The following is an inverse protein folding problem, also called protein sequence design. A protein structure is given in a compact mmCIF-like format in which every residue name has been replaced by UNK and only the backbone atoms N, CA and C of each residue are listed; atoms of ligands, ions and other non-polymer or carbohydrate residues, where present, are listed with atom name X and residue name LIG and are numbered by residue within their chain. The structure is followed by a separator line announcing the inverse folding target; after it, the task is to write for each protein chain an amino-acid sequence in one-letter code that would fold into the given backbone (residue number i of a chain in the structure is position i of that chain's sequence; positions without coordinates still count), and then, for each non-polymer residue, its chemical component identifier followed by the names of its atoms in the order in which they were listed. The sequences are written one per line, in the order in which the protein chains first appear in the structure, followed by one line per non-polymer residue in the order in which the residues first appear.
data_IF_788027535522
#
_entry.id   IF_788027535522
#
_cell.length_a   1.000
_cell.length_b   1.000
_cell.length_c   1.000
_cell.angle_alpha   90.00
_cell.angle_beta   90.00
_cell.angle_gamma   90.00
#
_symmetry.space_group_name_H-M   'P 1'
#
loop_
_entity.id
_entity.type
_entity.pdbx_description
1 polymer ?
#
# COMPACT_ATOMS: atom_id res chain seq x y z
N UNK A 1 -6.79 25.53 -7.58
CA UNK A 1 -6.45 24.42 -8.84
C UNK A 1 -8.41 25.44 -9.54
N UNK A 2 -8.30 25.61 -10.82
CA UNK A 2 -9.49 26.36 -11.27
C UNK A 2 -11.02 25.00 -12.04
N UNK A 3 -11.67 25.40 -12.02
CA UNK A 3 -12.94 24.61 -12.44
C UNK A 3 -12.39 23.65 -13.87
N UNK A 4 -11.82 24.35 -15.05
CA UNK A 4 -11.68 23.94 -16.11
C UNK A 4 -10.50 22.95 -15.92
N UNK A 5 -9.51 23.29 -15.02
CA UNK A 5 -8.73 22.77 -14.88
C UNK A 5 -8.55 21.02 -14.74
N UNK A 6 -9.10 21.60 -13.60
CA UNK A 6 -10.05 20.20 -12.35
C UNK A 6 -11.36 18.96 -13.71
N UNK A 7 -11.57 19.49 -14.77
CA UNK A 7 -12.45 19.26 -15.53
C UNK A 7 -11.91 18.44 -16.49
N UNK A 8 -10.05 18.72 -16.73
CA UNK A 8 -9.45 18.54 -17.97
C UNK A 8 -8.98 16.82 -16.96
N UNK A 9 -8.61 17.21 -16.25
CA UNK A 9 -8.23 16.03 -14.54
C UNK A 9 -9.17 14.57 -14.90
N UNK A 10 -10.49 15.23 -15.06
CA UNK A 10 -11.53 14.49 -14.64
C UNK A 10 -11.89 13.37 -15.82
N UNK A 11 -11.67 14.27 -17.14
CA UNK A 11 -11.99 13.99 -18.24
C UNK A 11 -11.08 12.42 -18.88
N UNK A 12 -9.36 13.06 -18.26
CA UNK A 12 -8.54 11.92 -18.76
C UNK A 12 -8.40 11.41 -18.04
N UNK A 13 -9.11 11.07 -16.75
CA UNK A 13 -8.98 9.99 -15.76
C UNK A 13 -10.04 9.19 -16.12
N UNK A 14 -11.05 9.71 -16.60
CA UNK A 14 -12.59 8.86 -17.59
C UNK A 14 -12.22 8.01 -18.81
N UNK A 15 -11.46 9.12 -19.42
CA UNK A 15 -10.95 7.91 -20.69
C UNK A 15 -9.99 7.22 -20.84
N UNK A 16 -9.45 7.04 -19.45
CA UNK A 16 -8.38 5.95 -18.94
C UNK A 16 -9.17 4.26 -19.46
N UNK A 17 -7.96 3.55 -19.46
CA UNK A 17 -9.06 2.16 -19.52
C UNK A 17 -9.73 1.31 -18.46
N UNK A 18 -9.42 1.95 -17.16
CA UNK A 18 -9.84 1.70 -15.95
C UNK A 18 -10.77 2.50 -15.83
N UNK A 19 -12.04 1.33 -15.54
CA UNK A 19 -13.17 1.87 -15.61
C UNK A 19 -13.41 2.48 -14.32
N UNK A 20 -13.63 3.80 -14.20
CA UNK A 20 -14.08 4.61 -12.93
C UNK A 20 -15.48 4.62 -12.95
N UNK A 21 -16.11 4.55 -11.61
CA UNK A 21 -17.24 5.13 -11.73
C UNK A 21 -17.55 6.76 -11.75
N UNK A 22 -18.27 7.14 -12.31
CA UNK A 22 -18.27 9.16 -12.25
C UNK A 22 -18.52 9.82 -11.22
N UNK A 23 -19.92 9.12 -11.22
CA UNK A 23 -19.75 9.45 -9.68
C UNK A 23 -18.54 9.63 -8.23
N UNK A 24 -17.46 8.77 -8.49
CA UNK A 24 -16.36 8.87 -7.76
C UNK A 24 -15.10 10.15 -8.03
N UNK A 25 -15.60 10.63 -9.11
CA UNK A 25 -14.61 11.69 -9.65
C UNK A 25 -14.86 12.86 -10.25
N UNK A 26 -16.23 13.20 -10.32
CA UNK A 26 -16.85 14.28 -11.02
C UNK A 26 -16.79 15.49 -10.17
N UNK A 27 -17.29 15.17 -9.16
CA UNK A 27 -17.30 16.35 -8.12
C UNK A 27 -16.22 17.02 -7.54
N UNK A 28 -16.38 17.99 -8.12
CA UNK A 28 -15.08 19.36 -7.36
C UNK A 28 -15.44 19.66 -6.06
N UNK A 29 -16.38 19.69 -5.36
CA UNK A 29 -16.85 20.07 -4.10
C UNK A 29 -16.28 18.92 -3.02
N UNK A 30 -16.55 17.62 -3.23
CA UNK A 30 -16.18 16.66 -2.62
C UNK A 30 -14.35 15.93 -3.14
N UNK A 31 -13.81 16.53 -1.41
CA UNK A 31 -12.74 16.09 -1.73
C UNK A 31 -12.06 14.24 -1.93
N UNK A 32 -13.15 13.93 -2.01
CA UNK A 32 -13.14 12.15 -2.06
C UNK A 32 -12.69 12.29 -3.47
N UNK A 33 -13.90 12.84 -4.10
CA UNK A 33 -13.75 12.78 -5.33
C UNK A 33 -11.86 13.09 -5.87
N UNK A 34 -11.91 14.55 -5.20
CA UNK A 34 -10.66 14.54 -6.08
C UNK A 34 -9.56 13.96 -5.54
N UNK A 35 -9.24 13.19 -3.84
CA UNK A 35 -8.24 12.26 -4.07
C UNK A 35 -8.41 10.87 -4.70
N UNK A 36 -9.82 10.66 -5.34
CA UNK A 36 -9.91 9.64 -6.71
C UNK A 36 -8.95 9.79 -7.67
N UNK A 37 -9.20 11.32 -7.92
CA UNK A 37 -8.40 11.81 -9.75
C UNK A 37 -7.29 11.65 -9.71
N UNK A 38 -6.46 12.36 -8.30
CA UNK A 38 -5.37 12.41 -8.09
C UNK A 38 -4.15 11.26 -8.23
N UNK A 39 -4.87 9.99 -7.34
CA UNK A 39 -4.28 8.93 -7.25
C UNK A 39 -4.58 8.25 -8.82
N UNK A 40 -5.59 8.13 -9.33
CA UNK A 40 -5.57 7.73 -10.59
C UNK A 40 -4.49 8.71 -11.69
N UNK A 41 -4.26 9.91 -11.36
CA UNK A 41 -3.04 10.80 -12.25
C UNK A 41 -1.60 9.82 -11.92
N UNK A 42 -1.65 9.16 -10.62
CA UNK A 42 -0.49 8.80 -10.29
C UNK A 42 -0.69 7.84 -11.52
N UNK A 43 -1.19 6.53 -11.07
CA UNK A 43 -1.89 5.03 -11.72
C UNK A 43 -1.36 6.12 -13.45
N UNK A 44 -2.04 6.52 -13.75
CA UNK A 44 -1.64 7.25 -15.22
C UNK A 44 0.24 8.09 -15.56
N UNK A 45 0.64 8.00 -14.80
CA UNK A 45 2.10 8.28 -14.39
C UNK A 45 2.08 10.31 -15.09
N UNK A 46 0.87 10.96 -14.57
CA UNK A 46 0.81 11.80 -14.55
C UNK A 46 0.95 12.57 -13.55
N UNK A 47 1.93 12.59 -12.66
CA UNK A 47 2.81 13.20 -11.58
C UNK A 47 2.77 14.56 -11.33
N UNK A 48 2.54 15.31 -12.24
CA UNK A 48 2.37 16.23 -12.15
C UNK A 48 0.98 17.14 -11.93
N UNK A 49 0.18 16.31 -12.78
CA UNK A 49 -1.35 16.35 -12.26
C UNK A 49 -1.45 15.87 -11.33
N UNK A 50 -0.89 14.57 -11.17
CA UNK A 50 -1.32 13.93 -9.50
C UNK A 50 -1.44 14.69 -8.16
N UNK A 51 0.33 15.72 -8.55
CA UNK A 51 0.33 17.01 -7.57
C UNK A 51 -0.45 17.90 -7.45
N UNK A 52 -0.61 18.42 -8.55
CA UNK A 52 -1.42 19.37 -8.13
C UNK A 52 -2.80 19.21 -7.73
N UNK A 53 -3.73 18.33 -8.13
CA UNK A 53 -4.93 17.56 -7.60
C UNK A 53 -4.64 17.34 -5.92
N UNK A 54 -3.94 16.25 -5.51
CA UNK A 54 -3.79 16.60 -4.07
C UNK A 54 -3.38 17.62 -3.16
N UNK A 55 -2.70 17.92 -3.70
CA UNK A 55 -2.27 19.42 -3.10
C UNK A 55 -3.75 19.92 -2.66
N UNK A 56 -4.63 19.75 -3.60
CA UNK A 56 -5.84 20.56 -3.03
C UNK A 56 -6.59 20.27 -2.00
N UNK A 57 -5.82 18.55 -1.35
CA UNK A 57 -6.82 17.69 -0.77
C UNK A 57 -6.06 17.16 0.69
N UNK A 58 -4.81 17.94 0.69
CA UNK A 58 -3.62 17.29 1.55
C UNK A 58 -3.97 17.91 3.02
N UNK A 59 -4.62 19.10 3.21
CA UNK A 59 -5.20 19.83 4.56
C UNK A 59 -6.46 19.68 5.09
N UNK A 60 -6.95 18.85 4.14
CA UNK A 60 -8.23 18.79 4.46
C UNK A 60 -8.47 17.89 5.86
N UNK A 61 -9.35 18.22 6.81
CA UNK A 61 -9.54 17.27 8.04
C UNK A 61 -10.98 16.27 7.86
N UNK A 62 -10.03 14.91 7.80
CA UNK A 62 -11.13 13.78 7.29
C UNK A 62 -12.45 13.34 8.97
N UNK A 63 -14.00 13.46 8.16
CA UNK A 63 -14.42 13.01 9.39
C UNK A 63 -13.98 11.40 9.98
N UNK A 64 -13.53 11.68 11.09
CA UNK A 64 -13.01 10.16 12.07
C UNK A 64 -14.20 9.50 12.21
N UNK A 65 -14.82 9.35 12.46
CA UNK A 65 -16.29 8.75 12.17
C UNK A 65 -16.95 8.23 10.71
N UNK A 66 -16.80 8.73 9.72
CA UNK A 66 -16.89 8.52 8.55
C UNK A 66 -17.21 7.16 8.46
N UNK A 67 -18.15 6.28 8.27
CA UNK A 67 -18.10 4.87 7.91
C UNK A 67 -19.16 4.72 6.75
N UNK A 68 -18.85 4.80 5.40
CA UNK A 68 -19.63 4.82 4.11
C UNK A 68 -20.25 2.96 4.29
N UNK A 69 -21.53 2.99 3.85
CA UNK A 69 -21.35 1.46 3.38
C UNK A 69 -20.52 1.02 2.38
N UNK A 70 -19.70 1.98 1.42
CA UNK A 70 -18.82 1.09 0.34
C UNK A 70 -18.01 2.31 -0.07
N UNK A 71 -16.89 1.62 -0.23
CA UNK A 71 -15.91 2.10 -0.91
C UNK A 71 -15.14 2.39 0.92
N UNK A 72 -13.77 3.50 0.65
CA UNK A 72 -13.12 4.22 1.03
C UNK A 72 -13.55 5.12 2.50
N UNK A 73 -13.70 5.26 4.23
CA UNK A 73 -13.37 6.53 4.81
C UNK A 73 -13.39 7.37 4.23
N UNK A 74 -13.59 8.48 5.16
CA UNK A 74 -12.81 9.79 5.13
C UNK A 74 -11.14 9.35 5.47
N UNK A 75 -11.27 8.77 6.42
CA UNK A 75 -9.61 8.41 7.50
C UNK A 75 -9.21 7.58 6.22
N UNK A 76 -9.61 6.83 5.33
CA UNK A 76 -8.87 5.91 4.33
C UNK A 76 -8.23 6.77 3.13
N UNK A 77 -8.54 7.52 3.17
CA UNK A 77 -8.45 8.37 1.78
C UNK A 77 -7.73 9.54 1.93
N UNK A 78 -7.83 9.82 3.30
CA UNK A 78 -6.68 11.41 3.61
C UNK A 78 -5.45 10.40 3.72
N UNK A 79 -5.44 9.23 4.43
CA UNK A 79 -4.00 8.44 4.59
C UNK A 79 -3.26 8.08 3.49
N UNK A 80 -4.18 7.40 2.02
CA UNK A 80 -3.87 7.51 1.27
C UNK A 80 -3.05 8.76 0.38
N UNK A 81 -3.99 9.74 0.51
CA UNK A 81 -3.73 11.04 -0.12
C UNK A 81 -2.46 11.19 0.46
N UNK A 82 -1.73 11.16 1.51
CA UNK A 82 -0.94 11.23 2.39
C UNK A 82 0.51 10.90 1.85
N UNK A 83 0.06 9.28 1.66
CA UNK A 83 1.31 8.22 1.29
C UNK A 83 1.38 8.79 -0.10
N UNK A 84 0.48 9.26 -0.97
CA UNK A 84 0.45 9.33 -2.44
C UNK A 84 1.03 10.45 -2.53
N UNK A 85 1.23 11.69 -1.78
CA UNK A 85 2.17 12.89 -1.95
C UNK A 85 3.35 12.58 -1.09
N UNK A 86 3.51 11.80 -0.47
CA UNK A 86 4.95 11.77 0.41
C UNK A 86 5.68 10.49 -1.09
N UNK A 87 5.39 9.98 -2.11
CA UNK A 87 5.82 9.41 -2.85
C UNK A 87 5.96 10.47 -3.96
N UNK A 88 5.23 11.19 -4.55
CA UNK A 88 5.12 12.11 -5.18
C UNK A 88 6.35 12.88 -5.22
N UNK A 89 6.65 13.91 -3.84
CA UNK A 89 7.43 14.34 -3.00
C UNK A 89 8.66 13.77 -3.59
N UNK A 90 8.88 12.20 -3.08
CA UNK A 90 10.23 11.18 -3.28
C UNK A 90 10.49 11.26 -4.62
N UNK A 91 9.91 11.56 -5.75
CA UNK A 91 10.46 11.18 -6.49
C UNK A 91 10.90 12.33 -7.42
N UNK A 92 10.57 13.65 -6.90
CA UNK A 92 10.33 14.78 -7.73
C UNK A 92 11.54 15.23 -6.95
N UNK A 93 11.78 15.31 -5.92
CA UNK A 93 13.62 15.65 -4.84
C UNK A 93 14.31 14.80 -4.85
N UNK A 94 13.87 13.40 -4.92
CA UNK A 94 15.36 12.62 -4.42
C UNK A 94 15.67 12.75 -2.56
N UNK A 95 15.23 13.60 -2.07
CA UNK A 95 15.29 13.95 -0.60
C UNK A 95 14.04 13.74 0.33
N UNK A 96 14.55 13.14 1.46
CA UNK A 96 13.61 12.47 2.07
C UNK A 96 12.51 13.51 3.41
N UNK A 97 13.19 14.43 3.51
CA UNK A 97 12.67 15.20 4.50
C UNK A 97 11.47 15.82 4.37
N UNK A 98 11.03 16.23 3.38
CA UNK A 98 9.76 16.44 2.74
C UNK A 98 8.38 15.24 2.75
N UNK A 99 9.00 14.46 2.10
CA UNK A 99 8.11 13.06 2.30
C UNK A 99 7.73 12.66 3.29
N UNK A 100 8.87 12.48 4.24
CA UNK A 100 8.47 11.95 5.17
C UNK A 100 7.93 12.40 6.31
N UNK A 101 7.56 13.94 6.04
CA UNK A 101 6.22 14.84 6.78
C UNK A 101 4.86 14.12 6.60
N UNK A 102 4.37 13.74 5.04
CA UNK A 102 3.34 13.39 4.95
C UNK A 102 3.37 12.01 5.49
N UNK A 103 4.12 11.20 5.22
CA UNK A 103 4.39 9.74 6.14
C UNK A 103 3.74 9.49 7.23
N UNK A 104 4.61 10.47 8.26
CA UNK A 104 4.42 10.70 9.54
C UNK A 104 2.75 11.05 10.21
N UNK A 105 2.15 11.79 9.15
CA UNK A 105 1.19 12.08 9.52
C UNK A 105 0.35 10.93 8.84
N UNK A 106 0.65 10.34 7.80
CA UNK A 106 -0.27 9.46 7.77
C UNK A 106 -0.38 8.36 8.58
N UNK A 107 0.99 7.76 9.15
CA UNK A 107 1.55 6.45 10.59
C UNK A 107 0.82 7.37 11.56
N UNK A 108 0.80 9.09 11.85
CA UNK A 108 -0.08 8.91 13.25
C UNK A 108 -1.33 8.48 12.95
N UNK A 109 -2.17 9.15 11.78
CA UNK A 109 -3.95 8.60 11.75
C UNK A 109 -4.17 7.13 11.62
N UNK A 110 -3.36 6.54 10.90
CA UNK A 110 -3.12 5.07 11.04
C UNK A 110 -3.28 4.79 12.42
N UNK A 111 -2.44 5.32 13.70
CA UNK A 111 -2.60 4.57 14.74
C UNK A 111 -3.06 5.26 15.60
N UNK A 112 -3.72 6.20 15.21
CA UNK A 112 -5.31 6.92 16.27
C UNK A 112 -5.99 6.26 16.01
N UNK A 113 -6.71 6.23 14.18
CA UNK A 113 -7.45 5.18 14.00
C UNK A 113 -7.70 3.73 13.88
N UNK A 114 -6.65 3.00 14.73
CA UNK A 114 -7.09 1.84 14.85
C UNK A 114 -8.36 1.49 14.26
N UNK A 115 -9.40 1.27 14.62
CA UNK A 115 -10.25 0.54 14.27
C UNK A 115 -10.98 0.51 12.63
N UNK A 116 -10.40 1.34 11.55
CA UNK A 116 -10.62 1.76 10.62
C UNK A 116 -9.33 0.96 9.94
N UNK A 117 -8.23 0.70 10.57
CA UNK A 117 -6.91 0.90 9.91
C UNK A 117 -6.38 -0.56 10.25
N UNK A 118 -6.76 -1.62 9.23
CA UNK A 118 -5.86 -2.92 9.73
C UNK A 118 -4.83 -3.01 10.44
N UNK A 119 -4.18 -3.64 11.03
CA UNK A 119 -2.83 -3.67 11.47
C UNK A 119 -1.63 -4.00 10.15
N UNK A 120 -2.09 -4.91 9.14
CA UNK A 120 -1.13 -4.82 7.90
C UNK A 120 -0.86 -3.16 6.97
N UNK A 121 -2.17 -2.53 6.85
CA UNK A 121 -2.36 -1.22 6.29
C UNK A 121 -0.99 -0.25 6.96
N UNK A 122 -1.14 -0.65 8.90
CA UNK A 122 -0.24 0.22 9.35
C UNK A 122 1.37 0.19 9.04
N UNK A 123 1.35 -1.01 9.44
CA UNK A 123 2.98 -2.01 9.18
C UNK A 123 3.36 -1.89 8.10
N UNK A 124 2.75 -1.21 7.02
CA UNK A 124 3.37 -1.34 5.44
C UNK A 124 3.59 0.36 5.57
N UNK A 125 2.84 1.44 6.01
CA UNK A 125 2.91 2.75 5.75
C UNK A 125 4.15 3.22 6.94
N UNK A 126 4.45 2.05 8.17
CA UNK A 126 5.58 2.19 8.41
C UNK A 126 6.79 2.17 8.11
N UNK A 127 6.48 0.52 7.31
CA UNK A 127 7.70 0.13 6.73
C UNK A 127 8.58 1.56 5.35
N UNK A 128 7.43 1.98 5.08
CA UNK A 128 7.71 2.84 3.93
C UNK A 128 8.29 4.11 4.24
N UNK A 129 8.19 4.22 5.93
CA UNK A 129 8.85 5.43 6.42
C UNK A 129 9.77 5.03 6.68
N UNK A 130 10.10 3.54 7.27
CA UNK A 130 11.97 3.49 7.35
C UNK A 130 12.95 3.49 6.24
N UNK A 131 12.27 3.16 4.97
CA UNK A 131 12.55 3.27 3.63
C UNK A 131 13.05 4.43 3.09
N UNK A 132 11.93 5.51 3.45
CA UNK A 132 12.46 6.75 3.18
C UNK A 132 13.65 7.53 4.17
N UNK A 133 13.66 6.80 5.32
CA UNK A 133 14.80 7.82 6.46
C UNK A 133 16.03 6.97 5.81
N UNK A 134 16.20 6.07 5.69
CA UNK A 134 17.63 5.10 4.89
C UNK A 134 17.74 6.01 3.40
N UNK A 135 16.87 5.77 2.36
CA UNK A 135 16.98 7.13 1.15
C UNK A 135 18.04 8.61 1.97
N UNK A 136 17.32 8.81 2.82
CA UNK A 136 17.63 10.28 2.73
C UNK A 136 19.08 10.02 3.75
N UNK A 137 19.42 9.31 4.22
CA UNK A 137 21.17 9.12 4.74
C UNK A 137 20.78 8.99 6.27
N UNK A 138 19.63 8.44 6.94
CA UNK A 138 18.96 8.29 8.23
C UNK A 138 19.10 7.24 8.96
N UNK A 139 19.70 5.82 7.95
CA UNK A 139 19.77 4.63 8.06
C UNK A 139 19.63 4.46 9.41
N UNK A 140 20.75 4.67 10.17
CA UNK A 140 20.72 4.30 11.74
C UNK A 140 19.62 4.72 12.53
N UNK A 141 19.21 5.37 12.46
CA UNK A 141 18.05 6.07 13.27
C UNK A 141 16.84 4.72 12.79
N UNK A 142 16.79 4.81 11.41
CA UNK A 142 15.57 3.58 11.21
C UNK A 142 16.12 2.13 11.74
N UNK A 143 16.84 2.01 11.24
CA UNK A 143 17.40 0.27 12.28
C UNK A 143 17.38 0.52 13.48
N UNK A 144 17.53 1.61 14.51
CA UNK A 144 17.29 1.78 15.87
C UNK A 144 15.61 1.59 15.79
N UNK A 145 15.07 2.40 14.82
CA UNK A 145 13.35 2.50 15.28
C UNK A 145 12.67 0.57 14.62
N UNK A 146 13.41 0.10 13.68
CA UNK A 146 13.17 -1.67 13.36
C UNK A 146 13.49 -1.92 14.84
N UNK A 147 14.44 -2.07 15.34
CA UNK A 147 14.74 -3.48 16.48
C UNK A 147 14.16 -2.73 17.75
N UNK A 148 13.81 -1.39 17.79
CA UNK A 148 12.85 -1.07 19.06
C UNK A 148 11.30 -1.86 19.10
N UNK A 149 11.02 -1.83 17.43
CA UNK A 149 9.33 -2.02 17.69
C UNK A 149 9.59 -3.87 17.42
N UNK A 150 10.68 -4.67 16.85
CA UNK A 150 10.89 -5.82 17.02
C UNK A 150 10.75 -6.32 18.98
N UNK A 151 11.33 -5.65 19.46
CA UNK A 151 10.89 -5.44 20.92
C UNK A 151 9.67 -5.14 21.68
N UNK A 152 8.84 -4.42 21.39
CA UNK A 152 7.45 -3.61 21.45
C UNK A 152 6.66 -4.62 20.91
N UNK A 153 7.28 -5.54 19.99
CA UNK A 153 6.07 -6.27 19.42
C UNK A 153 5.91 -8.25 19.46
N UNK A 154 7.27 -8.18 20.28
CA UNK A 154 8.03 -9.66 21.09
C UNK A 154 6.62 -10.48 21.39
N UNK A 155 6.12 -9.84 22.06
CA UNK A 155 5.27 -10.87 22.57
C UNK A 155 3.49 -10.81 22.08
N UNK A 156 3.70 -10.39 21.09
CA UNK A 156 2.35 -10.64 19.87
C UNK A 156 2.64 -11.65 19.25
N UNK A 157 2.09 -12.81 19.47
CA UNK A 157 2.12 -14.52 18.64
C UNK A 157 0.98 -13.76 17.19
N UNK A 158 1.37 -15.15 16.47
CA UNK A 158 0.59 -15.11 14.64
C UNK A 158 1.20 -13.99 13.48
N UNK A 159 0.32 -13.34 13.35
CA UNK A 159 0.61 -12.72 11.62
C UNK A 159 0.71 -11.16 13.13
N UNK A 160 1.65 -10.62 12.42
CA UNK A 160 2.34 -9.77 12.66
C UNK A 160 2.95 -8.67 11.96
N UNK A 161 2.41 -7.26 11.09
CA UNK A 161 2.89 -6.99 10.24
C UNK A 161 4.37 -6.16 10.31
N UNK A 162 4.06 -6.13 11.32
CA UNK A 162 5.34 -5.02 12.59
C UNK A 162 6.88 -5.74 11.94
N UNK A 163 6.47 -7.17 12.89
CA UNK A 163 7.96 -7.75 13.25
C UNK A 163 8.16 -8.36 11.86
N UNK A 164 7.58 -8.73 10.87
CA UNK A 164 7.69 -8.90 9.90
C UNK A 164 8.56 -7.81 8.82
N UNK A 165 7.90 -6.56 8.81
CA UNK A 165 8.70 -5.47 7.91
C UNK A 165 10.02 -5.05 8.68
N UNK A 166 9.72 -5.08 9.90
CA UNK A 166 11.42 -4.97 10.96
C UNK A 166 12.46 -5.72 10.47
N UNK A 167 12.13 -7.19 10.34
CA UNK A 167 13.14 -8.15 10.39
C UNK A 167 13.72 -7.83 8.42
N UNK A 168 12.82 -7.72 7.53
CA UNK A 168 12.70 -7.92 6.09
C UNK A 168 13.52 -6.10 5.97
N UNK A 169 13.56 -5.10 6.96
CA UNK A 169 14.49 -4.19 6.53
C UNK A 169 15.81 -4.38 7.03
N UNK A 170 16.03 -4.33 8.51
CA UNK A 170 17.53 -5.36 8.79
C UNK A 170 18.09 -6.14 8.18
N UNK A 171 17.25 -7.37 7.37
CA UNK A 171 17.59 -8.09 6.60
C UNK A 171 18.55 -7.60 5.49
N UNK A 172 17.45 -6.73 4.85
CA UNK A 172 18.15 -5.65 3.73
C UNK A 172 19.76 -5.46 3.96
N UNK A 173 19.51 -4.48 4.90
CA UNK A 173 20.50 -3.66 5.71
C UNK A 173 21.47 -4.47 5.69
N UNK A 174 21.45 -5.79 6.43
CA UNK A 174 22.90 -6.79 6.51
C UNK A 174 23.34 -7.01 5.08
N UNK A 175 22.96 -7.50 4.51
CA UNK A 175 23.01 -7.78 2.86
C UNK A 175 23.36 -6.71 2.10
N UNK A 176 23.33 -6.02 2.28
CA UNK A 176 23.78 -4.35 1.97
C UNK A 176 25.62 -4.44 2.30
N UNK A 177 25.85 -4.38 3.70
CA UNK A 177 26.83 -4.92 4.06
C UNK A 177 28.02 -6.00 3.76
N UNK A 178 26.73 -6.96 2.94
CA UNK A 178 27.68 -8.40 2.82
C UNK A 178 27.45 -9.43 3.72
N UNK A 179 26.57 -9.29 4.44
CA UNK A 179 26.24 -10.31 5.52
C UNK A 179 24.87 -11.06 5.16
N UNK A 180 25.09 -11.81 4.07
CA UNK A 180 23.92 -12.59 3.12
C UNK A 180 23.52 -13.67 3.63
N UNK A 181 24.63 -14.58 4.93
CA UNK A 181 23.89 -15.61 6.08
C UNK A 181 23.21 -15.02 7.19
N UNK A 182 23.45 -14.09 7.84
CA UNK A 182 22.34 -13.38 8.75
C UNK A 182 21.28 -13.10 7.76
N UNK A 183 21.43 -12.28 6.98
CA UNK A 183 20.10 -11.86 6.34
C UNK A 183 19.02 -12.35 5.80
N UNK A 184 19.68 -13.67 5.22
CA UNK A 184 19.00 -14.89 4.80
C UNK A 184 17.88 -15.62 6.08
N UNK A 185 18.73 -15.85 7.03
CA UNK A 185 17.70 -16.23 8.73
C UNK A 185 16.71 -15.13 9.03
N UNK A 186 17.10 -14.21 8.59
CA UNK A 186 16.39 -13.16 9.10
C UNK A 186 15.08 -12.58 8.59
N UNK A 187 14.97 -12.85 6.72
CA UNK A 187 14.08 -13.22 6.09
C UNK A 187 13.57 -13.84 6.45
N UNK A 188 14.19 -15.78 6.77
CA UNK A 188 13.40 -16.81 7.03
C UNK A 188 12.86 -16.64 8.10
N UNK A 189 13.13 -16.03 9.27
CA UNK A 189 12.26 -15.45 10.43
C UNK A 189 11.24 -14.46 10.04
N UNK A 190 11.21 -13.60 9.18
CA UNK A 190 10.32 -12.64 8.77
C UNK A 190 8.70 -13.74 8.57
N UNK A 191 8.89 -14.43 7.47
CA UNK A 191 7.53 -15.28 7.31
C UNK A 191 7.15 -15.87 8.40
N UNK A 192 7.77 -16.21 9.41
CA UNK A 192 6.64 -16.73 10.60
C UNK A 192 5.63 -15.49 10.76
N UNK A 193 5.61 -14.30 10.20
CA UNK A 193 4.66 -13.29 11.36
C UNK A 193 3.67 -12.64 9.84
N UNK A 194 4.01 -12.99 9.06
CA UNK A 194 3.22 -13.12 7.96
C UNK A 194 2.50 -14.39 7.18
N UNK A 195 0.92 -14.24 6.92
CA UNK A 195 0.73 -15.31 5.57
C UNK A 195 0.89 -15.21 4.27
N UNK A 196 1.46 -16.80 4.09
CA UNK A 196 2.02 -16.99 2.95
C UNK A 196 1.02 -17.94 2.42
N UNK A 197 0.70 -17.62 0.76
CA UNK A 197 0.11 -17.95 0.19
C UNK A 197 1.06 -19.47 -0.35
N UNK A 198 0.56 -20.14 -0.99
CA UNK A 198 0.96 -21.63 -1.56
C UNK A 198 2.32 -21.43 -2.45
N UNK A 199 2.16 -20.48 -3.48
CA UNK A 199 3.54 -20.05 -4.48
C UNK A 199 4.65 -19.56 -3.49
N UNK A 200 4.22 -18.91 -2.43
CA UNK A 200 5.53 -18.60 -1.65
C UNK A 200 5.62 -19.51 -0.81
N UNK A 201 4.95 -19.94 -0.09
CA UNK A 201 5.50 -21.81 0.36
C UNK A 201 6.36 -22.17 -0.25
N UNK A 202 6.33 -22.65 -1.61
CA UNK A 202 6.36 -23.68 -2.68
C UNK A 202 8.08 -22.92 -3.04
N UNK A 203 8.26 -21.58 -3.07
CA UNK A 203 9.25 -20.48 -3.32
C UNK A 203 10.40 -20.99 -1.96
N UNK A 204 9.84 -20.75 -0.68
CA UNK A 204 10.54 -20.66 0.50
C UNK A 204 11.27 -21.71 0.86
N UNK A 205 10.57 -23.12 0.30
CA UNK A 205 10.99 -24.40 0.80
C UNK A 205 12.22 -24.54 -0.29
N UNK A 206 12.14 -23.84 -1.98
CA UNK A 206 13.44 -24.25 -2.53
C UNK A 206 14.52 -23.05 -2.32
N UNK A 207 14.16 -21.69 -1.70
CA UNK A 207 15.11 -21.01 -0.83
C UNK A 207 15.86 -21.46 0.61
N UNK A 208 14.91 -22.49 1.05
CA UNK A 208 15.81 -23.26 1.93
C UNK A 208 17.08 -24.06 1.78
N UNK A 209 16.55 -24.99 0.55
CA UNK A 209 17.44 -25.66 -0.15
C UNK A 209 18.81 -25.08 -0.75
N UNK A 210 18.50 -24.11 -1.06
CA UNK A 210 20.01 -23.20 -1.81
C UNK A 210 21.01 -23.12 -0.98
N UNK A 211 22.12 -23.81 -1.55
CA UNK A 211 23.03 -23.80 -0.34
C UNK A 211 24.23 -22.49 -0.02
N UNK A 212 23.78 -21.77 -1.44
CA UNK A 212 24.48 -20.18 -1.07
C UNK A 212 24.07 -19.44 -0.49
N UNK A 213 24.38 -18.70 0.19
CA UNK A 213 23.92 -17.78 1.41
C UNK A 213 23.58 -16.53 0.59
N UNK A 214 23.95 -16.05 -0.49
CA UNK A 214 23.47 -15.05 -1.22
C UNK A 214 22.65 -15.16 -2.38
N UNK A 215 22.29 -16.94 -2.92
CA UNK A 215 21.57 -17.07 -3.57
C UNK A 215 20.11 -17.32 -2.70
N UNK A 216 20.11 -17.92 -1.38
CA UNK A 216 19.47 -17.97 -0.54
C UNK A 216 18.72 -16.76 0.44
N UNK A 217 19.64 -15.66 0.45
CA UNK A 217 18.87 -14.36 0.20
C UNK A 217 18.17 -13.77 -0.67
N UNK A 218 18.53 -14.21 -1.91
CA UNK A 218 18.12 -13.21 -3.00
C UNK A 218 16.55 -14.13 -3.32
N UNK A 219 16.71 -15.37 -2.94
CA UNK A 219 14.80 -16.12 -3.05
C UNK A 219 13.98 -15.73 -2.26
N UNK A 220 14.53 -15.59 -0.45
CA UNK A 220 13.82 -15.20 0.26
C UNK A 220 13.23 -13.46 -0.27
N UNK A 221 14.22 -12.89 -0.34
CA UNK A 221 13.89 -11.50 -0.91
C UNK A 221 12.76 -11.58 -2.21
N UNK A 222 13.17 -12.75 -2.90
CA UNK A 222 11.57 -12.26 -4.27
C UNK A 222 10.63 -13.15 -3.54
N UNK A 223 10.24 -13.73 -2.59
CA UNK A 223 9.12 -14.18 -2.29
C UNK A 223 8.54 -13.09 -1.71
N UNK A 224 9.07 -12.14 -0.88
CA UNK A 224 8.48 -10.84 -0.41
C UNK A 224 7.80 -10.12 -1.57
N UNK A 225 8.79 -9.58 -2.82
CA UNK A 225 8.16 -9.56 -3.83
C UNK A 225 6.95 -9.62 -4.34
N UNK A 226 6.92 -10.77 -4.65
CA UNK A 226 6.01 -11.74 -5.33
C UNK A 226 4.53 -11.88 -4.24
N UNK A 227 4.60 -11.43 -2.69
CA UNK A 227 3.70 -11.65 -2.00
C UNK A 227 2.92 -10.52 -2.19
N UNK A 228 4.10 -8.85 -2.36
CA UNK A 228 2.94 -7.82 -2.34
C UNK A 228 3.32 -7.40 -3.19
N UNK A 229 3.30 -7.73 -4.57
CA UNK A 229 3.00 -7.42 -6.20
C UNK A 229 2.54 -8.37 -6.54
N UNK A 230 1.47 -9.22 -6.33
CA UNK A 230 0.98 -10.39 -7.04
C UNK A 230 0.41 -10.19 -8.66
N UNK A 231 0.91 -9.10 -8.80
CA UNK A 231 0.84 -8.38 -10.30
C UNK A 231 1.88 -8.50 -11.74
N UNK A 232 3.31 -8.47 -10.92
CA UNK A 232 4.83 -9.23 -11.33
C UNK A 232 4.61 -10.23 -12.36
N UNK A 233 5.05 -10.14 -13.54
CA UNK A 233 5.43 -11.24 -14.86
C UNK A 233 4.08 -11.74 -15.32
N UNK A 234 3.41 -12.88 -14.63
CA UNK A 234 2.78 -14.08 -15.71
C UNK A 234 1.19 -13.77 -14.99
N UNK A 235 1.03 -13.12 -13.74
CA UNK A 235 -0.40 -12.82 -13.27
C UNK A 235 -0.66 -11.62 -12.80
N UNK A 236 -0.26 -10.38 -13.99
CA UNK A 236 -0.98 -9.25 -14.06
C UNK A 236 -2.23 -9.62 -14.44
N UNK A 237 -3.58 -9.24 -13.66
CA UNK A 237 -4.62 -9.24 -14.44
C UNK A 237 -5.03 -8.11 -15.81
N UNK A 238 -5.30 -8.53 -17.03
CA UNK A 238 -5.72 -7.94 -17.62
C UNK A 238 -6.54 -7.13 -17.86
N UNK A 239 -6.79 -6.01 -18.02
CA UNK A 239 -7.97 -4.82 -18.22
C UNK A 239 -9.29 -5.70 -18.61
N UNK A 240 -9.08 -6.85 -18.82
CA UNK A 240 -10.37 -7.91 -19.47
C UNK A 240 -10.88 -7.98 -17.49
N UNK A 241 -9.71 -8.87 -17.39
CA UNK A 241 -9.54 -9.85 -16.04
C UNK A 241 -10.39 -9.03 -15.05
N UNK A 242 -10.04 -7.67 -15.19
CA UNK A 242 -10.43 -6.64 -14.11
C UNK A 242 -12.20 -6.40 -14.70
N UNK A 243 -12.31 -5.47 -15.84
CA UNK A 243 -13.93 -5.52 -16.42
C UNK A 243 -14.68 -6.75 -16.03
N UNK A 244 -14.06 -8.08 -15.84
CA UNK A 244 -15.01 -9.40 -15.59
C UNK A 244 -15.11 -9.45 -13.87
N UNK A 245 -13.95 -8.86 -13.55
CA UNK A 245 -14.29 -8.81 -11.51
C UNK A 245 -15.84 -8.02 -11.60
N UNK A 246 -15.17 -6.56 -11.93
CA UNK A 246 -16.08 -5.56 -11.67
C UNK A 246 -17.55 -6.11 -12.40
N UNK A 247 -17.83 -6.66 -13.72
CA UNK A 247 -19.27 -6.76 -13.48
C UNK A 247 -19.45 -8.33 -12.85
N UNK A 248 -18.92 -9.32 -12.54
CA UNK A 248 -19.34 -10.07 -11.82
C UNK A 248 -19.53 -9.22 -10.07
N UNK A 249 -19.10 -8.14 -10.05
CA UNK A 249 -19.07 -8.08 -8.53
C UNK A 249 -20.53 -6.91 -8.49
N UNK A 250 -20.42 -6.04 -9.43
CA UNK A 250 -21.66 -5.52 -9.96
C UNK A 250 -23.33 -6.64 -10.47
N UNK A 251 -23.13 -7.56 -10.76
CA UNK A 251 -23.92 -8.34 -10.77
C UNK A 251 -24.70 -9.37 -9.18
N UNK A 252 -23.31 -9.47 -8.60
CA UNK A 252 -23.56 -9.95 -7.46
C UNK A 252 -24.38 -9.02 -6.95
N UNK A 253 -23.84 -7.75 -6.83
CA UNK A 253 -24.82 -6.74 -5.77
C UNK A 253 -26.12 -6.35 -6.27
N UNK A 254 -26.61 -6.37 -7.77
CA UNK A 254 -27.79 -6.45 -7.73
C UNK A 254 -28.80 -7.71 -7.32
N UNK A 255 -27.67 -9.24 -8.09
CA UNK A 255 -28.69 -10.26 -6.89
C UNK A 255 -29.26 -9.98 -5.36
N UNK A 256 -28.24 -9.63 -4.95
CA UNK A 256 -28.24 -9.45 -3.32
C UNK A 256 -29.37 -8.32 -3.19
N UNK A 257 -29.34 -7.31 -3.69
CA UNK A 257 -30.61 -6.37 -3.49
C UNK A 257 -31.59 -6.96 -4.03
N UNK A 258 -31.83 -7.85 -4.89
CA UNK A 258 -33.01 -8.08 -5.69
C UNK A 258 -33.86 -8.80 -4.22
N UNK A 259 -32.69 -9.90 -3.40
CA UNK A 259 -33.42 -10.47 -2.57
C UNK A 259 -33.26 -10.55 -0.80
N UNK A 260 -33.13 -8.79 -1.14
CA UNK A 260 -32.80 -8.02 0.29
C UNK A 260 -31.80 -9.06 1.38
N UNK A 261 -30.99 -9.13 0.44
CA UNK A 261 -29.68 -9.47 1.82
C UNK A 261 -28.93 -8.35 1.62
N UNK A 262 -27.88 -8.00 2.53
CA UNK A 262 -27.18 -7.07 2.70
C UNK A 262 -25.99 -7.46 1.50
N UNK A 263 -25.35 -6.81 0.85
CA UNK A 263 -24.12 -7.66 -0.29
C UNK A 263 -22.39 -7.79 0.74
N UNK A 264 -22.46 -9.12 0.53
CA UNK A 264 -21.28 -9.60 0.84
C UNK A 264 -20.25 -8.78 1.04
N UNK A 265 -19.21 -8.40 1.79
CA UNK A 265 -18.27 -7.30 2.29
C UNK A 265 -16.99 -8.01 1.19
N UNK A 266 -17.13 -8.99 0.96
CA UNK A 266 -15.82 -10.27 0.36
C UNK A 266 -15.71 -9.88 -1.23
N UNK A 267 -15.95 -8.68 -1.94
CA UNK A 267 -16.49 -8.14 -3.08
C UNK A 267 -15.38 -6.97 -3.71
N UNK A 268 -14.62 -6.12 -2.17
CA UNK A 268 -14.40 -5.10 -2.16
C UNK A 268 -13.00 -5.47 -3.12
N UNK A 269 -12.33 -4.32 -3.70
CA UNK A 269 -11.27 -3.89 -4.48
C UNK A 269 -9.96 -4.92 -3.70
N UNK A 270 -10.08 -4.79 -1.95
CA UNK A 270 -9.27 -5.99 -1.08
C UNK A 270 -9.23 -7.48 -1.73
N UNK A 271 -10.58 -7.73 -2.56
CA UNK A 271 -10.30 -9.38 -2.57
C UNK A 271 -9.59 -9.66 -3.96
N UNK A 272 -8.53 -8.13 -4.73
CA UNK A 272 -7.96 -8.67 -5.85
C UNK A 272 -6.17 -8.98 -5.26
N UNK A 273 -6.44 -8.60 -3.85
CA UNK A 273 -5.16 -8.58 -3.38
C UNK A 273 -4.84 -9.81 -2.75
N UNK A 274 -5.99 -10.57 -2.51
CA UNK A 274 -5.65 -12.00 -1.73
C UNK A 274 -5.10 -13.00 -2.65
#
# INVERSE_FOLDING_TARGET
MEKQEWQGYVQKVASCDYPIPLNLINDYDDWKCRSNVGRMLMILKDIEGAMAVLATVKDVQPDMEDAPEFGLSEAEHKVLCLRDIAEIVWRLTGTGDAPLVYLNEAYRLCREYKKVFRSADRGAIWARRLELQRSCGAEDAALSEARAMLEAEKAVEGVNPYRFHALKFIAESMAEQGDYAKAALLLADAYKFFPVNEAAKKALAEAEAAADAKERYAMYHHCTTIQYQPWEKDNVPTLEDVRRLQERNFARREAAKAVGEEPDEKGSFQSLIK
#
